data_IF_029270079481
#
_entry.id   IF_029270079481
#
_cell.length_a   1.000
_cell.length_b   1.000
_cell.length_c   1.000
_cell.angle_alpha   90.00
_cell.angle_beta   90.00
_cell.angle_gamma   90.00
#
_symmetry.space_group_name_H-M   'P 1'
#
loop_
_entity.id
_entity.type
_entity.pdbx_description
1 polymer ?
#
# COMPACT_ATOMS: atom_id res chain seq x y z
N UNK A 1 8.22 30.96 -11.95
CA UNK A 1 7.18 29.79 -11.48
C UNK A 1 8.25 28.55 -11.66
N UNK A 2 8.27 27.69 -10.65
CA UNK A 2 9.01 26.25 -10.96
C UNK A 2 7.33 25.05 -10.59
N UNK A 3 6.66 25.14 -11.81
CA UNK A 3 5.66 24.03 -11.75
C UNK A 3 6.80 22.85 -11.78
N UNK A 4 6.54 22.31 -10.38
CA UNK A 4 7.07 21.17 -10.04
C UNK A 4 6.20 20.01 -10.55
N UNK A 5 6.67 19.61 -12.10
CA UNK A 5 5.91 18.47 -12.48
C UNK A 5 6.43 17.45 -11.78
N UNK A 6 5.03 16.93 -10.67
CA UNK A 6 5.04 15.78 -10.07
C UNK A 6 4.51 14.56 -11.15
N UNK A 7 5.47 14.48 -11.59
CA UNK A 7 5.48 13.05 -12.65
C UNK A 7 4.69 12.10 -11.76
N UNK A 8 3.45 11.57 -12.14
CA UNK A 8 2.48 10.92 -11.61
C UNK A 8 3.14 9.53 -12.03
N UNK A 9 3.59 9.22 -11.44
CA UNK A 9 4.32 7.88 -11.83
C UNK A 9 3.32 7.15 -12.34
N UNK A 10 3.69 6.10 -13.24
CA UNK A 10 2.59 5.45 -14.01
C UNK A 10 2.26 3.79 -13.57
N UNK A 11 2.05 4.50 -12.25
CA UNK A 11 1.64 3.01 -11.47
C UNK A 11 0.30 2.28 -11.89
N UNK A 12 0.58 1.06 -12.07
CA UNK A 12 -0.71 0.00 -12.62
C UNK A 12 -1.72 0.20 -11.48
N UNK A 13 -3.02 0.24 -11.62
CA UNK A 13 -3.82 0.35 -11.16
C UNK A 13 -4.18 -1.24 -10.29
N UNK A 14 -3.99 -1.01 -8.65
CA UNK A 14 -4.76 -2.09 -7.90
C UNK A 14 -6.07 -2.61 -8.38
N UNK A 15 -6.14 -4.07 -9.12
CA UNK A 15 -7.32 -4.52 -9.23
C UNK A 15 -7.67 -5.95 -8.65
N UNK A 16 -6.39 -6.85 -8.42
CA UNK A 16 -6.88 -8.00 -8.09
C UNK A 16 -5.11 -8.82 -7.73
N UNK A 17 -5.12 -9.71 -7.12
CA UNK A 17 -3.90 -10.13 -6.15
C UNK A 17 -2.47 -10.30 -7.22
N UNK A 18 -3.00 -10.68 -8.37
CA UNK A 18 -1.75 -10.97 -9.92
C UNK A 18 -1.45 -9.08 -10.10
N UNK A 19 -2.13 -8.22 -9.80
CA UNK A 19 -1.87 -7.07 -10.09
C UNK A 19 -1.16 -6.61 -8.60
N UNK A 20 -1.25 -7.13 -8.00
CA UNK A 20 -0.77 -6.67 -5.92
C UNK A 20 0.34 -6.55 -6.34
N UNK A 21 1.53 -7.42 -6.48
CA UNK A 21 2.52 -7.78 -6.50
C UNK A 21 3.65 -6.82 -7.23
N UNK A 22 2.99 -6.66 -8.69
CA UNK A 22 3.33 -5.37 -9.62
C UNK A 22 3.24 -4.11 -8.98
N UNK A 23 1.80 -4.04 -8.46
CA UNK A 23 1.63 -2.35 -8.00
C UNK A 23 2.44 -2.46 -6.42
N UNK A 24 2.73 -3.67 -5.47
CA UNK A 24 3.46 -3.59 -4.84
C UNK A 24 4.56 -2.87 -4.87
N UNK A 25 5.66 -3.16 -5.66
CA UNK A 25 6.71 -3.41 -6.66
C UNK A 25 6.87 -1.98 -6.54
N UNK A 26 5.86 -1.31 -7.46
CA UNK A 26 6.06 0.06 -8.08
C UNK A 26 5.46 0.46 -6.85
N UNK A 27 4.55 1.07 -6.12
CA UNK A 27 4.26 1.66 -4.96
C UNK A 27 5.61 1.99 -3.99
N UNK A 28 6.15 0.94 -3.65
CA UNK A 28 7.24 0.87 -2.66
C UNK A 28 8.57 1.89 -3.50
N UNK A 29 8.62 1.85 -4.69
CA UNK A 29 9.92 2.38 -5.74
C UNK A 29 8.99 4.22 -5.46
N UNK A 30 8.26 4.88 -5.61
CA UNK A 30 7.66 5.82 -5.56
C UNK A 30 7.80 6.29 -3.97
N UNK A 31 7.59 5.47 -3.14
CA UNK A 31 7.75 6.00 -1.85
C UNK A 31 8.96 5.95 -1.23
N UNK A 32 9.92 5.38 -2.09
CA UNK A 32 11.63 5.34 -1.77
C UNK A 32 11.74 6.72 -2.54
N UNK A 33 11.67 6.82 -3.98
CA UNK A 33 11.84 8.24 -4.29
C UNK A 33 11.85 9.31 -3.49
N UNK A 34 10.61 9.22 -3.55
CA UNK A 34 10.49 10.21 -2.33
C UNK A 34 10.70 10.79 -1.12
N UNK A 35 11.32 9.59 -0.56
CA UNK A 35 11.38 9.14 0.84
C UNK A 35 10.19 9.49 1.65
N UNK A 36 9.05 9.06 1.36
CA UNK A 36 8.36 8.07 1.86
C UNK A 36 8.06 7.08 2.72
N UNK A 37 8.92 5.96 2.54
CA UNK A 37 8.64 4.99 3.18
C UNK A 37 9.27 4.89 3.92
N UNK A 38 10.13 5.67 4.68
CA UNK A 38 10.25 5.30 5.99
C UNK A 38 9.10 5.70 7.13
N UNK A 39 8.09 6.43 6.57
CA UNK A 39 6.07 6.79 6.89
C UNK A 39 5.48 6.00 6.61
N UNK A 40 5.69 5.40 5.72
CA UNK A 40 4.46 4.71 5.24
C UNK A 40 4.86 2.94 5.93
N UNK A 41 6.23 2.34 5.88
CA UNK A 41 6.89 1.55 6.61
C UNK A 41 6.69 1.22 8.08
N UNK A 42 6.31 2.42 8.81
CA UNK A 42 6.05 2.91 10.04
C UNK A 42 7.18 2.76 11.36
N UNK A 43 8.24 3.23 10.26
CA UNK A 43 9.67 3.43 11.02
C UNK A 43 9.94 4.67 11.60
N UNK A 44 9.42 5.98 11.17
CA UNK A 44 9.24 7.18 11.55
C UNK A 44 7.92 7.34 12.16
N UNK A 45 7.93 6.91 13.00
CA UNK A 45 6.58 7.31 14.19
C UNK A 45 7.07 8.73 14.75
N UNK A 46 5.92 9.77 14.47
CA UNK A 46 5.97 11.16 15.04
C UNK A 46 6.49 10.73 16.77
N UNK A 47 7.50 11.68 17.06
CA UNK A 47 8.11 11.33 18.62
C UNK A 47 6.57 12.49 19.19
N UNK A 48 6.70 11.97 20.30
CA UNK A 48 5.37 13.54 20.73
C UNK A 48 6.15 14.25 21.52
N UNK A 49 7.51 14.30 21.38
CA UNK A 49 8.45 15.93 21.94
C UNK A 49 8.88 16.33 20.53
N UNK A 50 8.27 15.55 18.98
CA UNK A 50 8.88 16.41 17.79
C UNK A 50 8.07 18.36 18.29
N UNK A 51 8.49 19.07 17.03
CA UNK A 51 8.12 21.01 17.05
C UNK A 51 7.21 20.08 16.14
N UNK A 52 6.29 21.06 16.29
CA UNK A 52 5.09 21.21 15.50
C UNK A 52 4.95 21.25 13.67
N UNK A 53 6.42 22.12 13.62
CA UNK A 53 6.80 21.99 12.33
C UNK A 53 7.18 20.42 11.82
N UNK A 54 7.88 19.82 12.41
CA UNK A 54 8.19 18.14 12.54
C UNK A 54 6.99 17.53 12.10
N UNK A 55 5.81 17.97 13.04
CA UNK A 55 4.53 17.09 13.00
C UNK A 55 4.04 17.56 11.74
N UNK A 56 3.88 18.58 11.33
CA UNK A 56 3.72 19.37 10.42
C UNK A 56 4.21 18.64 8.95
N UNK A 57 4.97 18.46 8.72
CA UNK A 57 6.07 17.60 7.57
C UNK A 57 5.80 16.58 7.25
N UNK A 58 5.43 15.78 9.06
CA UNK A 58 5.25 14.36 8.65
C UNK A 58 3.91 14.02 8.16
N UNK A 59 2.74 14.99 8.37
CA UNK A 59 1.65 15.19 7.80
C UNK A 59 1.35 15.09 6.97
N UNK A 60 2.37 15.68 5.82
CA UNK A 60 2.31 16.75 4.85
C UNK A 60 2.58 15.54 3.81
N UNK A 61 3.95 15.11 4.26
CA UNK A 61 4.35 13.24 3.83
C UNK A 61 3.43 12.36 3.68
N UNK A 62 3.15 11.96 5.19
CA UNK A 62 1.59 10.95 5.37
C UNK A 62 0.65 11.23 4.54
N UNK A 63 0.06 12.34 4.07
CA UNK A 63 -1.23 12.71 3.08
C UNK A 63 -0.74 12.51 1.53
N UNK A 64 0.79 13.21 1.86
CA UNK A 64 1.21 12.56 0.12
C UNK A 64 0.98 11.08 -0.30
N UNK A 65 2.12 10.13 0.61
CA UNK A 65 1.43 8.87 0.21
C UNK A 65 0.09 7.96 0.63
N UNK A 66 -0.77 8.76 1.67
CA UNK A 66 -2.28 7.95 1.23
C UNK A 66 -2.56 8.61 -0.09
N UNK A 67 -2.55 9.61 -0.64
CA UNK A 67 -2.86 9.77 -2.11
C UNK A 67 -2.57 9.20 -3.44
N UNK A 68 -1.16 8.80 -2.91
CA UNK A 68 -0.38 7.98 -4.16
C UNK A 68 -1.01 6.57 -3.98
N UNK A 69 -1.57 5.98 -2.69
CA UNK A 69 -2.72 4.59 -2.52
C UNK A 69 -3.96 5.01 -2.68
N UNK A 70 -4.31 5.70 -2.36
CA UNK A 70 -5.65 5.91 -3.26
C UNK A 70 -6.12 6.05 -4.62
N UNK A 71 -4.95 6.96 -5.32
CA UNK A 71 -5.07 7.16 -7.03
C UNK A 71 -4.51 5.83 -7.71
N UNK A 72 -3.76 5.15 -6.82
CA UNK A 72 -3.33 3.98 -7.58
C UNK A 72 -4.50 2.64 -7.08
N UNK A 73 -5.03 2.57 -6.10
CA UNK A 73 -5.95 1.27 -5.84
C UNK A 73 -7.56 1.42 -6.49
N UNK A 74 -7.88 0.47 -6.72
CA UNK A 74 -9.43 0.20 -7.43
C UNK A 74 -10.41 0.31 -5.99
N UNK A 75 -11.23 0.95 -6.43
CA UNK A 75 -12.87 1.34 -5.43
C UNK A 75 -12.86 0.53 -4.67
N UNK A 76 -13.09 -1.03 -5.52
CA UNK A 76 -13.32 -2.18 -4.70
C UNK A 76 -12.61 -2.43 -3.13
N UNK A 77 -11.15 -2.44 -3.58
CA UNK A 77 -10.05 -2.93 -2.74
C UNK A 77 -9.85 -1.50 -1.59
N UNK A 78 -10.25 -0.39 -1.83
CA UNK A 78 -10.48 1.08 -1.17
C UNK A 78 -11.45 0.69 0.01
N UNK A 79 -12.30 0.08 0.14
CA UNK A 79 -13.59 0.38 0.58
C UNK A 79 -13.18 -0.56 2.14
N UNK A 80 -12.14 -1.71 2.33
CA UNK A 80 -11.92 -1.74 3.43
C UNK A 80 -10.45 -1.54 3.96
N UNK A 81 -10.18 -0.20 3.29
CA UNK A 81 -8.87 0.68 3.46
C UNK A 81 -9.24 2.07 4.40
N UNK A 82 -10.61 2.45 3.71
CA UNK A 82 -11.21 3.71 4.28
C UNK A 82 -11.48 4.20 5.54
N UNK A 83 -11.22 3.00 6.64
CA UNK A 83 -10.98 3.41 7.83
C UNK A 83 -9.84 3.34 8.39
N UNK A 84 -8.76 3.43 7.60
CA UNK A 84 -7.41 3.34 8.31
C UNK A 84 -6.95 5.31 8.14
N UNK A 85 -6.35 5.07 9.03
CA UNK A 85 -5.95 6.88 9.55
C UNK A 85 -5.12 7.76 9.04
N UNK A 86 -3.84 6.47 9.11
CA UNK A 86 -2.38 6.95 8.41
C UNK A 86 -2.07 5.86 7.05
N UNK A 87 -1.44 6.57 5.96
CA UNK A 87 -0.88 5.92 5.02
C UNK A 87 0.05 3.98 5.28
N UNK A 88 0.08 3.98 6.38
CA UNK A 88 0.97 2.98 7.04
C UNK A 88 -0.24 1.98 7.29
N UNK A 89 -0.99 2.43 8.01
CA UNK A 89 -2.39 1.34 8.01
C UNK A 89 -2.46 0.66 7.21
N UNK A 90 -2.57 1.95 5.97
CA UNK A 90 -3.61 1.53 4.34
C UNK A 90 -2.76 0.55 3.91
N UNK A 91 -1.56 1.06 3.40
CA UNK A 91 -0.13 -0.21 3.00
C UNK A 91 -0.42 -1.27 3.65
N UNK A 92 -0.13 -1.47 5.11
CA UNK A 92 -0.31 -2.73 6.05
C UNK A 92 -1.55 -3.83 5.65
N UNK A 93 -2.86 -3.01 5.86
CA UNK A 93 -3.99 -3.51 5.40
C UNK A 93 -4.23 -4.15 4.43
N UNK A 94 -3.95 -3.42 3.09
CA UNK A 94 -3.29 -3.88 1.84
C UNK A 94 -2.60 -5.62 1.74
N UNK A 95 -1.46 -4.93 2.27
CA UNK A 95 -0.72 -6.18 2.04
C UNK A 95 -1.67 -7.22 3.18
N UNK A 96 -2.26 -7.11 4.34
CA UNK A 96 -3.24 -8.16 4.71
C UNK A 96 -3.79 -8.88 3.91
N UNK A 97 -4.73 -8.41 2.90
CA UNK A 97 -6.03 -8.82 2.24
C UNK A 97 -5.39 -9.42 1.18
N UNK A 98 -4.10 -9.42 0.50
CA UNK A 98 -3.62 -9.36 -0.81
C UNK A 98 -3.20 -11.00 0.01
N UNK A 99 -1.71 -10.73 0.90
CA UNK A 99 -0.99 -11.86 1.77
C UNK A 99 -2.74 -13.19 1.97
N UNK A 100 -3.74 -13.20 2.64
CA UNK A 100 -4.40 -14.02 3.04
C UNK A 100 -5.00 -13.95 2.14
N UNK A 101 -5.73 -13.59 0.84
CA UNK A 101 -5.90 -14.59 -0.78
C UNK A 101 -4.89 -15.52 -0.88
N UNK A 102 -3.36 -15.06 -1.14
CA UNK A 102 -2.37 -16.27 -1.91
C UNK A 102 -2.28 -17.20 -0.82
N UNK A 103 -2.94 -16.95 0.00
CA UNK A 103 -2.49 -18.33 1.39
C UNK A 103 -3.60 -18.88 1.27
N UNK A 104 -4.65 -18.87 0.98
CA UNK A 104 -6.29 -19.26 0.44
C UNK A 104 -6.14 -20.38 -0.56
N UNK A 105 -5.41 -19.43 -1.73
CA UNK A 105 -5.28 -19.83 -3.07
C UNK A 105 -4.51 -21.02 -2.89
N UNK A 106 -3.29 -20.78 -1.92
CA UNK A 106 -2.38 -22.57 -2.09
C UNK A 106 -2.98 -23.65 -1.29
N UNK A 107 -4.31 -22.86 -0.11
CA UNK A 107 -4.86 -24.11 0.30
C UNK A 107 -6.28 -25.07 -0.85
N UNK A 108 -6.41 -24.42 -1.26
CA UNK A 108 -7.30 -24.13 -2.36
C UNK A 108 -6.67 -25.17 -3.10
N UNK A 109 -5.61 -24.95 -3.86
CA UNK A 109 -4.46 -26.11 -5.04
C UNK A 109 -4.42 -27.01 -4.45
N UNK A 110 -3.80 -27.23 -3.26
CA UNK A 110 -3.75 -28.60 -2.56
C UNK A 110 -5.09 -29.33 -1.94
N UNK A 111 -6.17 -28.80 -1.94
CA UNK A 111 -6.90 -29.55 -1.29
C UNK A 111 -7.70 -30.00 -2.59
N UNK A 112 -7.73 -29.30 -4.01
CA UNK A 112 -8.05 -29.70 -5.76
C UNK A 112 -6.85 -30.40 -6.06
N UNK A 113 -5.90 -30.86 -6.00
CA UNK A 113 -4.86 -31.80 -5.98
C UNK A 113 -4.91 -33.23 -5.45
N UNK A 114 -5.27 -33.45 -4.07
CA UNK A 114 -5.05 -34.34 -3.03
C UNK A 114 -7.01 -34.79 -3.20
N UNK A 115 -7.67 -34.14 -3.40
CA UNK A 115 -9.35 -34.89 -4.28
C UNK A 115 -9.27 -35.54 -5.17
N UNK A 116 -8.10 -34.52 -6.35
CA UNK A 116 -8.02 -35.62 -7.75
C UNK A 116 -7.27 -36.89 -8.11
N UNK A 117 -6.12 -36.56 -6.74
CA UNK A 117 -5.56 -37.94 -6.32
C UNK A 117 -5.98 -38.71 -5.82
N UNK A 118 -7.26 -38.63 -5.22
CA UNK A 118 -7.77 -39.43 -4.48
C UNK A 118 -9.48 -40.48 -5.44
N UNK A 119 -9.24 -40.21 -6.75
CA UNK A 119 -10.60 -40.68 -7.61
C UNK A 119 -9.65 -41.39 -8.13
#
# INVERSE_FOLDING_TARGET
MASSNEETPNIEKLVDNESFEMWRFQINIVFKSQGLWEIVNGIKIIDPSATAEDRTCWEKKDAKAQKYIITTVDKKILVPVMGCKTSAEMYKKLCSIFQKDTEDQKCALLCEFFVSKRK
#
